data_IF_587977401496
#
_entry.id   IF_587977401496
#
_cell.length_a   1.000
_cell.length_b   1.000
_cell.length_c   1.000
_cell.angle_alpha   90.00
_cell.angle_beta   90.00
_cell.angle_gamma   90.00
#
_symmetry.space_group_name_H-M   'P 1'
#
loop_
_entity.id
_entity.type
_entity.pdbx_description
1 polymer ?
#
# COMPACT_ATOMS: atom_id res chain seq x y z
N UNK A 1 -11.17 -5.34 15.56
CA UNK A 1 -10.34 -6.71 13.81
C UNK A 1 -9.47 -5.81 13.13
N UNK A 2 -8.23 -6.49 13.10
CA UNK A 2 -7.24 -5.48 11.81
C UNK A 2 -7.04 -6.69 10.50
N UNK A 3 -7.00 -5.65 9.21
CA UNK A 3 -6.98 -6.62 8.08
C UNK A 3 -5.51 -6.20 7.94
N UNK A 4 -5.07 -7.09 7.13
CA UNK A 4 -3.69 -7.06 6.08
C UNK A 4 -4.38 -6.13 4.55
N UNK A 5 -3.58 -5.30 3.98
CA UNK A 5 -4.12 -4.72 3.05
C UNK A 5 -2.96 -4.92 1.98
N UNK A 6 -2.86 -5.23 1.07
CA UNK A 6 -1.63 -6.07 0.01
C UNK A 6 -2.19 -5.18 -1.35
N UNK A 7 -1.64 -3.92 -1.37
CA UNK A 7 -2.08 -2.53 -2.17
C UNK A 7 -1.81 -2.79 -3.70
N UNK A 8 -2.60 -2.46 -4.77
CA UNK A 8 -2.34 -2.75 -5.79
C UNK A 8 -0.23 -2.17 -6.16
N UNK A 9 0.55 -2.89 -7.10
CA UNK A 9 1.89 -2.42 -7.16
C UNK A 9 1.80 -1.53 -9.09
N UNK A 10 1.79 0.09 -8.66
CA UNK A 10 1.31 0.29 -10.04
C UNK A 10 2.59 0.73 -10.48
N UNK A 11 3.88 0.73 -10.42
CA UNK A 11 5.25 1.12 -10.40
C UNK A 11 6.38 0.79 -9.45
N UNK A 12 7.39 2.06 -9.81
CA UNK A 12 8.34 2.08 -8.63
C UNK A 12 8.60 3.65 -8.25
N UNK A 13 9.68 3.85 -7.52
CA UNK A 13 10.42 5.14 -7.06
C UNK A 13 11.00 5.66 -8.87
N UNK A 14 11.24 6.65 -8.65
CA UNK A 14 11.93 7.41 -10.29
C UNK A 14 13.38 7.01 -10.37
N UNK A 15 14.20 6.89 -10.89
CA UNK A 15 15.79 6.86 -11.08
C UNK A 15 16.41 8.18 -10.58
N UNK A 16 17.57 7.57 -9.63
CA UNK A 16 18.23 8.42 -8.40
C UNK A 16 17.38 8.53 -7.39
N UNK A 17 16.54 8.56 -6.86
CA UNK A 17 15.68 8.27 -5.73
C UNK A 17 16.32 7.22 -5.13
N UNK A 18 17.09 7.36 -3.67
CA UNK A 18 17.61 6.52 -3.25
C UNK A 18 16.80 6.10 -1.80
N UNK A 19 16.79 5.22 -1.55
CA UNK A 19 15.72 4.84 0.10
C UNK A 19 17.32 3.68 0.78
N UNK A 20 17.55 4.46 1.73
CA UNK A 20 18.44 3.90 2.41
C UNK A 20 17.92 2.04 3.31
N UNK A 21 17.79 1.46 3.23
CA UNK A 21 17.36 0.16 3.99
C UNK A 21 17.40 0.23 6.12
N UNK A 22 18.74 0.71 6.52
CA UNK A 22 18.58 1.04 7.77
C UNK A 22 18.11 2.42 8.40
N UNK A 23 17.53 3.01 7.58
CA UNK A 23 16.64 4.39 7.90
C UNK A 23 15.09 3.62 7.79
N UNK A 24 14.29 4.40 8.52
CA UNK A 24 13.33 4.18 8.68
C UNK A 24 12.40 4.61 6.93
N UNK A 25 11.85 3.72 6.73
CA UNK A 25 10.69 4.47 5.76
C UNK A 25 9.93 5.78 6.00
N UNK A 26 9.48 5.56 7.24
CA UNK A 26 8.47 6.97 7.40
C UNK A 26 9.80 7.96 7.22
N UNK A 27 11.17 7.99 7.68
CA UNK A 27 12.18 9.16 7.26
C UNK A 27 12.91 8.88 5.68
N UNK A 28 12.53 8.67 5.12
CA UNK A 28 12.54 9.03 3.35
C UNK A 28 12.42 10.81 3.52
N UNK A 29 12.63 11.38 2.49
CA UNK A 29 12.69 12.26 1.90
C UNK A 29 10.97 12.58 0.89
N UNK A 30 11.22 13.31 0.22
CA UNK A 30 9.98 13.65 -0.47
C UNK A 30 10.11 12.40 -1.49
N UNK A 31 9.11 12.11 -1.96
CA UNK A 31 9.24 10.76 -2.83
C UNK A 31 8.47 10.85 -4.53
N UNK A 32 8.91 10.27 -5.32
CA UNK A 32 8.38 10.20 -6.80
C UNK A 32 8.31 8.85 -7.39
N UNK A 33 6.49 8.97 -7.25
CA UNK A 33 6.24 7.86 -7.88
C UNK A 33 5.85 7.48 -9.04
N UNK A 34 6.52 6.68 -10.21
CA UNK A 34 6.61 6.23 -11.33
C UNK A 34 5.44 5.70 -11.62
N UNK A 35 4.84 5.69 -11.91
CA UNK A 35 3.66 4.50 -12.88
C UNK A 35 3.61 4.49 -14.34
N UNK A 36 4.16 3.10 -14.12
CA UNK A 36 4.35 1.68 -15.48
C UNK A 36 2.96 1.19 -16.16
N UNK A 37 1.63 1.23 -15.22
CA UNK A 37 0.19 1.04 -15.39
C UNK A 37 -0.68 1.02 -14.07
N UNK A 38 -1.92 1.40 -14.09
CA UNK A 38 -2.74 1.69 -12.85
C UNK A 38 -3.93 1.10 -13.06
N UNK A 39 -4.72 0.43 -12.90
CA UNK A 39 -6.18 -0.59 -12.47
C UNK A 39 -6.94 0.56 -12.37
N UNK A 40 -6.64 1.63 -11.18
CA UNK A 40 -7.42 2.56 -10.68
C UNK A 40 -7.76 2.66 -9.46
N UNK A 41 -7.57 2.20 -8.54
CA UNK A 41 -6.91 1.77 -7.09
C UNK A 41 -6.69 3.36 -6.51
N UNK A 42 -7.67 3.65 -5.43
CA UNK A 42 -7.04 4.75 -4.88
C UNK A 42 -6.16 4.83 -3.95
N UNK A 43 -5.32 3.54 -3.17
CA UNK A 43 -4.48 3.07 -2.46
C UNK A 43 -3.49 2.26 -3.50
N UNK A 44 -2.38 2.67 -3.64
CA UNK A 44 -1.15 2.30 -4.38
C UNK A 44 0.03 1.99 -3.60
N UNK A 45 0.87 1.06 -4.08
CA UNK A 45 2.11 0.68 -2.80
C UNK A 45 3.57 0.44 -4.07
N UNK A 46 4.53 1.27 -3.46
CA UNK A 46 5.58 0.47 -3.87
C UNK A 46 6.51 0.34 -2.81
N UNK A 47 6.96 -1.28 -2.33
CA UNK A 47 7.43 -1.22 -0.89
C UNK A 47 8.49 -0.75 -0.66
N UNK A 48 8.66 0.31 0.93
CA UNK A 48 8.11 -0.14 1.61
C UNK A 48 7.08 1.38 2.08
N UNK A 49 6.76 1.92 1.09
CA UNK A 49 5.20 3.18 1.25
C UNK A 49 4.28 2.57 0.28
N UNK A 50 3.34 3.56 0.54
CA UNK A 50 2.04 3.68 0.51
C UNK A 50 1.76 4.96 -0.35
N UNK A 51 0.82 5.41 -1.06
CA UNK A 51 0.92 6.35 -1.87
C UNK A 51 -1.12 6.52 -1.76
N UNK A 52 -2.01 7.34 -1.38
CA UNK A 52 -3.06 7.24 -1.99
C UNK A 52 -3.53 8.64 -2.62
N UNK A 53 -4.65 8.88 -3.68
CA UNK A 53 -5.23 9.63 -4.35
C UNK A 53 -5.16 10.79 -3.84
N UNK A 54 -5.66 12.03 -3.90
CA UNK A 54 -5.88 13.29 -3.38
C UNK A 54 -7.11 13.16 -3.02
N UNK A 55 -8.31 12.73 -2.86
CA UNK A 55 -9.67 12.54 -3.27
C UNK A 55 -9.86 11.47 -1.35
N UNK A 56 -8.97 10.26 -1.88
CA UNK A 56 -9.10 9.24 -0.25
C UNK A 56 -8.15 10.19 0.64
N UNK A 57 -6.81 10.56 0.07
CA UNK A 57 -6.45 11.55 1.38
C UNK A 57 -6.91 12.30 2.05
N UNK A 58 -7.96 13.47 1.58
CA UNK A 58 -9.32 14.17 1.84
C UNK A 58 -10.03 13.64 2.32
N UNK A 59 -10.43 12.42 2.13
CA UNK A 59 -11.75 11.44 2.42
C UNK A 59 -10.99 10.97 4.30
N UNK A 60 -9.43 10.72 4.05
CA UNK A 60 -8.83 10.05 5.40
C UNK A 60 -8.46 11.44 6.28
N UNK A 61 -8.45 12.54 6.16
CA UNK A 61 -8.67 13.92 6.82
C UNK A 61 -9.55 13.79 7.27
N UNK A 62 -10.56 13.74 6.60
CA UNK A 62 -12.01 14.29 7.27
C UNK A 62 -12.73 12.83 8.23
N UNK A 63 -11.71 12.12 8.26
CA UNK A 63 -12.68 10.53 8.45
C UNK A 63 -12.85 10.79 10.35
N UNK A 64 -11.24 11.18 11.30
CA UNK A 64 -11.50 11.11 12.19
C UNK A 64 -10.33 9.98 12.99
N UNK A 65 -10.18 8.93 11.79
CA UNK A 65 -9.17 8.08 11.67
C UNK A 65 -7.87 7.94 12.21
N UNK A 66 -7.37 7.33 13.06
CA UNK A 66 -6.04 7.51 14.24
C UNK A 66 -4.60 6.86 13.21
N UNK A 67 -3.60 6.75 13.58
CA UNK A 67 -2.72 6.05 13.30
C UNK A 67 -1.82 6.30 12.15
N UNK A 68 -2.04 7.56 11.37
CA UNK A 68 -1.27 7.97 10.04
C UNK A 68 -0.94 9.79 9.36
N UNK A 69 0.24 9.63 8.52
CA UNK A 69 0.55 11.07 8.62
C UNK A 69 0.29 10.48 7.07
N UNK A 70 0.31 12.09 6.58
CA UNK A 70 -0.24 12.20 4.57
C UNK A 70 0.86 13.18 4.49
N UNK A 71 2.11 12.70 3.30
CA UNK A 71 3.24 13.69 2.82
C UNK A 71 2.44 14.35 0.93
N UNK A 72 3.27 15.55 0.94
CA UNK A 72 2.77 15.51 -0.68
C UNK A 72 4.24 14.47 -1.20
N UNK A 73 3.53 14.17 -2.26
CA UNK A 73 4.29 12.99 -3.09
C UNK A 73 3.97 13.31 -4.58
N UNK A 74 4.97 13.30 -5.62
CA UNK A 74 5.11 13.46 -6.89
C UNK A 74 4.97 12.27 -7.63
N UNK A 75 4.17 12.12 -8.53
CA UNK A 75 3.40 10.97 -9.39
C UNK A 75 3.78 11.33 -11.37
N UNK A 76 4.14 10.89 -11.62
CA UNK A 76 4.35 11.04 -13.73
C UNK A 76 4.16 9.28 -13.62
N UNK A 77 3.88 9.56 -15.08
CA UNK A 77 3.67 8.09 -15.66
C UNK A 77 5.30 8.20 -16.70
N UNK A 78 5.33 6.71 -16.86
CA UNK A 78 6.76 5.98 -17.37
C UNK A 78 6.29 5.58 -19.03
N UNK A 79 7.20 5.28 -19.42
CA UNK A 79 7.29 5.43 -20.69
C UNK A 79 6.43 3.92 -21.30
N UNK A 80 6.12 3.27 -20.33
CA UNK A 80 5.05 2.02 -20.87
C UNK A 80 3.71 2.35 -20.70
N UNK A 81 3.46 3.07 -19.72
CA UNK A 81 2.22 3.92 -19.16
C UNK A 81 0.91 3.53 -20.46
N UNK A 82 1.34 4.37 -21.14
CA UNK A 82 0.30 4.55 -22.58
C UNK A 82 0.13 3.56 -23.26
N UNK A 83 0.92 3.00 -23.44
CA UNK A 83 0.90 0.93 -23.97
C UNK A 83 -0.04 0.23 -23.25
N UNK A 84 -0.08 0.32 -21.83
CA UNK A 84 -0.38 -0.77 -20.89
C UNK A 84 -1.98 -0.22 -20.50
N UNK A 85 -1.89 0.72 -20.23
CA UNK A 85 -3.19 1.97 -19.51
C UNK A 85 -3.66 3.02 -20.69
N UNK A 86 -5.23 2.94 -20.50
CA UNK A 86 -5.84 3.43 -21.25
C UNK A 86 -6.43 4.36 -20.07
N UNK A 87 -6.69 4.07 -18.98
CA UNK A 87 -7.12 5.18 -18.04
C UNK A 87 -5.96 6.42 -17.60
N UNK A 88 -6.42 7.94 -17.95
CA UNK A 88 -5.58 8.85 -17.61
C UNK A 88 -5.08 8.92 -15.78
N UNK A 89 -4.00 9.13 -15.64
CA UNK A 89 -3.46 9.06 -14.30
C UNK A 89 -3.89 10.14 -13.46
N UNK A 90 -4.37 10.09 -12.27
CA UNK A 90 -5.10 11.35 -11.44
C UNK A 90 -3.62 11.99 -10.94
N UNK A 91 -4.39 13.25 -11.23
CA UNK A 91 -2.39 14.12 -10.81
C UNK A 91 -1.68 14.24 -9.64
N UNK A 92 -2.69 14.17 -8.63
CA UNK A 92 -2.25 14.58 -7.34
C UNK A 92 -2.32 13.42 -6.26
N UNK A 93 -1.01 13.09 -6.52
CA UNK A 93 -0.74 11.84 -5.21
C UNK A 93 -0.35 12.17 -3.92
N UNK A 94 -0.29 11.54 -2.82
CA UNK A 94 0.11 12.03 -1.21
C UNK A 94 0.77 10.64 -1.09
N UNK A 95 2.09 10.52 -0.19
CA UNK A 95 2.48 9.69 0.88
C UNK A 95 1.50 9.25 1.66
N UNK A 96 1.18 7.75 2.07
CA UNK A 96 0.75 7.77 3.52
C UNK A 96 1.44 6.99 4.29
N UNK A 97 1.75 7.34 5.23
CA UNK A 97 2.64 7.04 6.00
C UNK A 97 1.93 6.07 7.74
N UNK A 98 1.61 5.07 7.81
CA UNK A 98 1.30 4.24 8.75
C UNK A 98 2.04 4.81 10.05
N UNK A 99 1.60 5.14 11.23
CA UNK A 99 2.36 5.50 12.34
C UNK A 99 1.28 4.95 13.38
N UNK A 100 0.24 3.68 13.33
CA UNK A 100 -0.49 3.48 14.44
C UNK A 100 0.35 2.47 15.24
N UNK A 101 -0.36 1.86 16.33
CA UNK A 101 0.25 0.78 17.46
C UNK A 101 -1.34 0.09 17.32
N UNK A 102 -1.47 -1.49 17.34
CA UNK A 102 -2.51 -2.19 17.59
C UNK A 102 -3.32 -2.12 19.34
N UNK A 103 -1.73 -1.64 20.15
CA UNK A 103 -1.85 -1.82 21.18
C UNK A 103 -2.70 -0.41 21.10
N UNK A 104 -2.77 0.28 20.78
CA UNK A 104 -3.27 1.87 21.39
C UNK A 104 -5.01 2.16 20.47
N UNK A 105 -4.77 1.02 19.55
CA UNK A 105 -6.44 1.10 19.01
C UNK A 105 -6.39 1.87 17.59
N UNK A 106 -5.21 2.28 17.25
CA UNK A 106 -5.60 3.14 16.40
C UNK A 106 -5.58 2.42 14.54
N UNK A 107 -6.00 3.21 13.61
CA UNK A 107 -6.96 2.59 12.61
C UNK A 107 -5.54 2.10 11.84
N UNK A 108 -4.69 2.86 11.07
CA UNK A 108 -3.90 2.14 10.31
C UNK A 108 -2.30 2.06 10.93
N UNK A 109 -1.53 1.00 10.71
CA UNK A 109 -0.84 0.13 12.05
C UNK A 109 0.06 -0.05 10.55
N UNK A 110 1.41 -0.08 11.22
CA UNK A 110 2.97 -0.60 9.85
C UNK A 110 2.92 -2.11 10.86
N UNK A 111 3.06 -2.96 10.34
CA UNK A 111 3.55 -4.32 10.80
C UNK A 111 4.57 -4.57 10.46
N UNK A 112 5.44 -5.27 10.63
CA UNK A 112 6.87 -5.83 10.37
C UNK A 112 7.78 -4.79 9.07
N UNK A 113 7.49 -3.56 9.47
CA UNK A 113 8.14 -2.80 8.55
C UNK A 113 7.36 -2.58 7.24
N UNK A 114 6.88 -3.31 6.91
CA UNK A 114 6.38 -3.81 5.28
C UNK A 114 4.91 -3.69 4.98
N UNK A 115 4.49 -4.64 6.09
CA UNK A 115 2.68 -4.79 5.58
C UNK A 115 1.76 -3.47 6.47
N UNK A 116 0.78 -3.21 5.61
CA UNK A 116 -0.10 -2.31 6.35
C UNK A 116 -1.47 -2.90 6.48
N UNK A 117 -1.85 -2.77 8.56
CA UNK A 117 -2.69 -2.97 8.80
C UNK A 117 -3.78 -2.00 8.86
N UNK A 118 -5.05 -2.47 8.99
CA UNK A 118 -6.23 -1.66 8.96
C UNK A 118 -7.33 -1.78 10.10
N UNK A 119 -7.94 -1.16 10.30
CA UNK A 119 -9.05 -1.65 11.69
C UNK A 119 -10.18 -1.73 10.34
N UNK A 120 -11.66 -2.21 11.01
CA UNK A 120 -12.63 -2.66 10.12
C UNK A 120 -12.96 -1.34 9.74
N UNK A 121 -13.14 -0.16 10.66
CA UNK A 121 -13.39 1.32 10.10
C UNK A 121 -12.54 2.17 8.85
N UNK A 122 -11.43 1.90 8.89
CA UNK A 122 -10.76 1.99 8.00
C UNK A 122 -10.49 1.28 6.43
N UNK A 123 -11.07 0.11 6.67
CA UNK A 123 -11.09 -1.04 5.47
C UNK A 123 -12.44 -0.31 4.98
N UNK A 124 -13.30 -0.14 5.70
CA UNK A 124 -14.50 0.27 5.26
C UNK A 124 -14.44 2.10 4.35
N UNK A 125 -13.94 2.64 5.03
CA UNK A 125 -13.06 4.12 4.66
C UNK A 125 -12.69 3.65 2.99
N UNK A 126 -12.24 2.99 3.14
CA UNK A 126 -10.79 2.57 1.86
C UNK A 126 -11.76 1.62 0.89
N UNK A 127 -12.71 0.81 1.11
CA UNK A 127 -13.73 0.33 0.13
C UNK A 127 -14.62 1.31 -0.18
N UNK A 128 -15.31 2.52 0.40
CA UNK A 128 -15.78 3.47 -0.05
C UNK A 128 -15.26 3.95 -1.68
N UNK A 129 -13.85 3.80 -1.93
CA UNK A 129 -13.51 4.24 -2.89
C UNK A 129 -12.87 2.93 -3.93
N UNK A 130 -11.73 3.46 -4.99
CA UNK A 130 -11.60 2.12 -5.54
C UNK A 130 -10.22 1.27 -5.24
N UNK A 131 -10.64 0.15 -4.72
CA UNK A 131 -9.67 -1.05 -3.63
C UNK A 131 -10.20 -2.29 -4.51
N UNK A 132 -9.82 -2.53 -5.81
CA UNK A 132 -10.50 -3.23 -6.66
C UNK A 132 -9.18 -4.77 -7.29
N UNK A 133 -7.82 -3.89 -6.75
CA UNK A 133 -6.84 -5.14 -7.07
C UNK A 133 -5.81 -5.22 -6.08
N UNK A 134 -6.38 -4.57 -4.47
CA UNK A 134 -6.01 -4.98 -3.29
C UNK A 134 -6.11 -6.14 -2.77
N UNK A 135 -5.36 -6.66 -2.23
CA UNK A 135 -5.74 -8.11 -1.33
C UNK A 135 -5.94 -7.97 -0.30
N UNK A 136 -6.98 -8.76 0.15
CA UNK A 136 -7.29 -8.22 1.57
C UNK A 136 -7.40 -9.47 2.73
N UNK A 137 -6.58 -9.62 3.89
CA UNK A 137 -7.20 -10.67 4.67
C UNK A 137 -6.89 -10.21 6.07
N UNK A 138 -7.69 -11.09 6.63
CA UNK A 138 -8.07 -10.91 8.30
C UNK A 138 -6.66 -10.80 9.17
N UNK A 139 -6.22 -10.01 9.48
CA UNK A 139 -4.83 -10.41 10.33
C UNK A 139 -4.72 -11.55 10.96
N UNK A 140 -5.49 -12.05 12.04
CA UNK A 140 -5.26 -13.26 12.36
C UNK A 140 -4.64 -14.61 10.87
N UNK A 141 -5.16 -14.42 9.73
CA UNK A 141 -4.64 -14.94 9.03
C UNK A 141 -3.40 -15.46 8.42
N UNK A 142 -2.40 -14.10 9.15
CA UNK A 142 -1.87 -13.31 8.44
C UNK A 142 -1.30 -12.98 7.30
N UNK A 143 -0.64 -12.24 6.58
CA UNK A 143 0.01 -11.35 5.41
C UNK A 143 -0.73 -12.26 4.24
N UNK A 144 -1.71 -11.20 3.13
CA UNK A 144 -1.77 -12.45 2.03
C UNK A 144 -0.48 -12.40 1.37
N UNK A 145 -0.73 -14.08 0.47
CA UNK A 145 0.88 -14.77 -0.11
C UNK A 145 0.58 -14.70 -1.74
N UNK A 146 1.39 -14.33 -2.37
CA UNK A 146 1.75 -14.53 -3.55
C UNK A 146 1.19 -15.79 -3.87
N UNK A 147 1.05 -15.50 -5.37
CA UNK A 147 1.01 -17.33 -5.60
C UNK A 147 2.08 -18.33 -5.80
N UNK A 148 2.83 -17.45 -6.14
CA UNK A 148 4.38 -18.49 -6.38
C UNK A 148 4.81 -18.59 -4.88
N UNK A 149 4.31 -17.98 -3.60
CA UNK A 149 4.80 -18.10 -1.99
C UNK A 149 4.05 -19.70 -1.99
N UNK A 150 2.75 -19.30 -2.16
CA UNK A 150 1.57 -20.21 -1.95
C UNK A 150 1.93 -21.57 -2.54
N UNK A 151 2.31 -22.20 -3.68
CA UNK A 151 2.80 -22.78 -4.44
C UNK A 151 4.34 -23.47 -3.25
N UNK A 152 4.63 -22.58 -3.37
CA UNK A 152 6.29 -22.97 -2.71
C UNK A 152 5.69 -23.77 -1.12
N UNK A 153 5.51 -22.68 -0.50
CA UNK A 153 4.55 -23.52 0.79
C UNK A 153 3.68 -24.95 0.88
N UNK A 154 3.39 -24.95 -0.40
CA UNK A 154 2.27 -26.65 -0.59
C UNK A 154 3.45 -27.79 -0.64
N UNK A 155 4.68 -27.75 -1.56
CA UNK A 155 5.62 -28.08 -2.43
C UNK A 155 5.95 -28.72 -0.90
N UNK A 156 6.58 -27.75 -0.03
CA UNK A 156 7.31 -27.86 1.39
C UNK A 156 6.27 -28.68 2.32
N UNK A 157 5.26 -28.47 2.63
CA UNK A 157 4.07 -29.17 3.33
C UNK A 157 4.45 -30.64 2.57
N UNK A 158 3.94 -30.71 1.39
CA UNK A 158 4.17 -32.21 1.18
C UNK A 158 5.45 -33.29 1.19
N UNK A 159 6.61 -32.55 1.32
CA UNK A 159 7.58 -32.85 1.77
C UNK A 159 8.19 -33.24 2.96
N UNK A 160 7.15 -32.25 3.81
CA UNK A 160 7.66 -33.08 5.31
C UNK A 160 6.35 -34.01 5.71
N UNK A 161 5.48 -34.30 5.06
CA UNK A 161 4.12 -35.46 5.00
C UNK A 161 5.35 -37.18 4.86
N UNK A 162 6.48 -36.63 4.36
CA UNK A 162 6.87 -38.06 3.97
C UNK A 162 8.32 -38.01 4.76
#
# INVERSE_FOLDING_TARGET
>A
MYYYVDAEVPGGLAPGHTYDPAQRAADAGPLHLVFDGWMGDDLVTTSPFWFVSERLADALRASGLTGFELEPATASTGEQYELITERALTPVWLRLIPTGSVDEGDDLVLADATDLLVSAAALELLRSFTLEDADIAPAEDGPPLSDVMQKFLAQQAAKDEK
#
